data_IF_107779532509
#
_entry.id   IF_107779532509
#
_cell.length_a   1.000
_cell.length_b   1.000
_cell.length_c   1.000
_cell.angle_alpha   90.00
_cell.angle_beta   90.00
_cell.angle_gamma   90.00
#
_symmetry.space_group_name_H-M   'P 1'
#
loop_
_entity.id
_entity.type
_entity.pdbx_description
1 polymer ?
#
# COMPACT_ATOMS: atom_id res chain seq x y z
N UNK A 1 -66.71 0.28 6.89
CA UNK A 1 -65.50 -0.10 7.48
C UNK A 1 -64.97 -1.43 6.81
N UNK A 2 -65.64 -2.24 6.48
CA UNK A 2 -65.02 -3.71 6.43
C UNK A 2 -64.28 -3.52 5.11
N UNK A 3 -64.94 -2.94 3.73
CA UNK A 3 -64.62 -2.62 1.85
C UNK A 3 -63.51 -2.21 2.19
N UNK A 4 -63.04 -0.76 3.22
CA UNK A 4 -61.58 0.45 3.14
C UNK A 4 -60.33 -0.74 3.64
N UNK A 5 -60.54 -1.56 4.52
CA UNK A 5 -59.85 -2.75 4.63
C UNK A 5 -59.40 -3.24 4.11
N UNK A 6 -60.51 -3.96 3.18
CA UNK A 6 -60.06 -5.13 2.12
C UNK A 6 -59.32 -4.57 1.27
N UNK A 7 -59.83 -3.26 0.97
CA UNK A 7 -59.21 -2.49 -0.40
C UNK A 7 -57.59 -1.90 0.43
N UNK A 8 -57.03 -1.85 1.26
CA UNK A 8 -56.08 -1.59 1.81
C UNK A 8 -55.24 -2.92 2.39
N UNK A 9 -55.82 -4.32 2.15
CA UNK A 9 -54.57 -5.32 2.41
C UNK A 9 -54.43 -5.61 0.66
N UNK A 10 -55.54 -5.17 -0.25
CA UNK A 10 -54.87 -5.58 -1.20
C UNK A 10 -54.10 -4.56 -1.97
N UNK A 11 -54.53 -3.44 -1.73
CA UNK A 11 -53.29 -2.44 -1.90
C UNK A 11 -51.95 -2.55 -1.65
N UNK A 12 -52.16 -3.31 -0.21
CA UNK A 12 -50.71 -3.52 0.08
C UNK A 12 -49.79 -4.73 -0.42
N UNK A 13 -50.78 -5.79 -0.84
CA UNK A 13 -50.41 -7.45 -1.00
C UNK A 13 -49.97 -7.26 -3.21
N UNK A 14 -50.34 -6.11 -3.92
CA UNK A 14 -50.10 -5.83 -4.53
C UNK A 14 -48.51 -5.28 -4.54
N UNK A 15 -48.17 -4.13 -3.78
CA UNK A 15 -47.10 -3.17 -3.70
C UNK A 15 -45.89 -4.25 -3.58
N UNK A 16 -46.20 -5.42 -2.38
CA UNK A 16 -45.53 -6.70 -2.27
C UNK A 16 -45.67 -7.42 -3.58
N UNK A 17 -45.76 -7.68 -4.41
CA UNK A 17 -45.77 -8.60 -5.75
C UNK A 17 -45.29 -7.67 -6.77
N UNK A 18 -45.26 -6.45 -6.67
CA UNK A 18 -44.55 -5.70 -7.82
C UNK A 18 -43.13 -5.59 -7.34
N UNK A 19 -42.56 -5.96 -6.71
CA UNK A 19 -41.26 -6.00 -5.81
C UNK A 19 -40.54 -6.73 -7.16
N UNK A 20 -39.74 -5.77 -7.97
CA UNK A 20 -39.06 -6.71 -9.29
C UNK A 20 -38.21 -7.13 -8.63
N UNK A 21 -38.66 -8.67 -8.65
CA UNK A 21 -37.68 -9.61 -8.34
C UNK A 21 -35.92 -9.14 -8.01
N UNK A 22 -35.19 -9.10 -7.21
CA UNK A 22 -33.98 -8.26 -6.84
C UNK A 22 -33.07 -8.95 -7.78
N UNK A 23 -33.22 -8.21 -9.05
CA UNK A 23 -31.70 -8.98 -9.78
C UNK A 23 -30.46 -8.83 -8.91
N UNK A 24 -30.27 -10.24 -8.50
CA UNK A 24 -28.56 -10.16 -7.90
C UNK A 24 -27.57 -9.30 -8.82
N UNK A 25 -27.62 -8.02 -8.66
CA UNK A 25 -26.57 -7.21 -9.24
C UNK A 25 -25.26 -8.19 -8.77
N UNK A 26 -24.42 -8.60 -9.80
CA UNK A 26 -23.51 -9.21 -9.07
C UNK A 26 -22.52 -8.18 -8.31
N UNK A 27 -22.36 -8.98 -7.42
CA UNK A 27 -21.38 -8.17 -6.27
C UNK A 27 -20.35 -7.72 -6.74
N UNK A 28 -20.09 -5.93 -7.15
CA UNK A 28 -18.86 -5.61 -7.75
C UNK A 28 -17.38 -6.18 -7.00
N UNK A 29 -16.30 -6.96 -7.43
CA UNK A 29 -15.64 -7.51 -7.25
C UNK A 29 -15.31 -6.87 -6.22
N UNK A 30 -14.79 -7.54 -5.27
CA UNK A 30 -15.05 -7.21 -3.30
C UNK A 30 -14.23 -6.05 -3.35
N UNK A 31 -14.26 -5.27 -3.04
CA UNK A 31 -13.40 -3.77 -2.52
C UNK A 31 -12.55 -4.06 -1.23
N UNK A 32 -12.21 -5.51 -0.88
CA UNK A 32 -11.24 -5.78 0.11
C UNK A 32 -9.74 -5.96 -0.58
N UNK A 33 -10.06 -5.43 -1.47
CA UNK A 33 -8.26 -5.12 -2.11
C UNK A 33 -7.31 -3.81 -1.97
N UNK A 34 -8.34 -2.94 -1.99
CA UNK A 34 -7.80 -1.85 -1.46
C UNK A 34 -6.63 -1.66 -0.10
N UNK A 35 -7.33 -1.94 0.98
CA UNK A 35 -6.41 -1.85 2.68
C UNK A 35 -5.56 -2.69 2.42
N UNK A 36 -5.24 -4.23 2.02
CA UNK A 36 -3.81 -4.53 1.87
C UNK A 36 -2.67 -3.87 0.86
N UNK A 37 -3.17 -3.22 -0.13
CA UNK A 37 -2.33 -2.36 -1.73
C UNK A 37 -2.03 -0.98 -0.42
N UNK A 38 -2.87 -0.27 0.37
CA UNK A 38 -2.49 0.84 0.90
C UNK A 38 -1.64 0.38 1.92
N UNK A 39 -1.87 -0.44 2.59
CA UNK A 39 -1.22 -0.67 3.91
C UNK A 39 0.42 -0.92 3.50
N UNK A 40 0.69 -1.27 2.18
CA UNK A 40 1.81 -1.84 1.72
C UNK A 40 2.56 -0.71 1.17
N UNK A 41 1.85 0.02 0.35
CA UNK A 41 2.38 1.62 -0.03
C UNK A 41 2.67 2.28 1.26
N UNK A 42 2.04 2.10 2.43
CA UNK A 42 1.83 3.26 3.81
C UNK A 42 3.05 2.48 4.30
N UNK A 43 3.25 1.55 4.05
CA UNK A 43 5.20 0.72 5.03
C UNK A 43 6.07 0.93 3.79
N UNK A 44 6.15 0.91 2.49
CA UNK A 44 7.37 1.48 1.67
C UNK A 44 7.01 2.90 2.00
N UNK A 45 6.78 3.89 1.92
CA UNK A 45 6.58 5.26 1.61
C UNK A 45 7.14 5.70 3.35
N UNK A 46 6.71 4.80 4.45
CA UNK A 46 6.91 5.38 5.58
C UNK A 46 8.34 6.05 6.15
N UNK A 47 9.18 5.46 5.48
CA UNK A 47 10.29 6.40 5.59
C UNK A 47 10.87 7.88 4.86
N UNK A 48 9.78 8.28 4.27
CA UNK A 48 10.12 9.56 3.78
C UNK A 48 9.45 10.40 4.45
N UNK A 49 7.86 9.99 5.05
CA UNK A 49 7.45 10.99 6.24
C UNK A 49 8.31 11.21 7.66
N UNK A 50 9.04 10.97 7.59
CA UNK A 50 10.33 10.85 8.89
C UNK A 50 9.61 9.87 10.42
N UNK A 51 8.57 9.39 9.66
CA UNK A 51 8.15 8.30 10.88
C UNK A 51 9.18 6.52 10.40
N UNK A 52 10.02 7.01 11.20
CA UNK A 52 10.24 5.65 11.06
C UNK A 52 9.48 4.57 11.91
N UNK A 53 9.08 4.20 11.81
CA UNK A 53 8.06 3.06 12.21
C UNK A 53 9.44 2.12 13.09
N UNK A 54 8.98 1.45 14.22
CA UNK A 54 10.42 1.27 14.55
C UNK A 54 10.24 -0.48 14.89
N UNK A 55 10.76 -1.17 14.10
CA UNK A 55 11.18 -2.68 13.99
C UNK A 55 10.10 -3.59 13.15
N UNK A 56 9.99 -2.83 12.04
CA UNK A 56 10.05 -4.43 11.18
C UNK A 56 11.33 -4.93 10.34
N UNK A 57 12.00 -6.02 10.33
CA UNK A 57 13.03 -6.17 9.86
C UNK A 57 11.78 -6.75 8.15
N UNK A 58 12.19 -5.95 7.47
CA UNK A 58 11.93 -5.66 5.91
C UNK A 58 12.97 -7.24 5.77
N UNK A 59 12.60 -8.48 5.31
CA UNK A 59 13.04 -9.37 4.72
C UNK A 59 13.70 -8.69 3.34
N UNK A 60 14.15 -8.42 2.98
CA UNK A 60 15.50 -7.93 1.99
C UNK A 60 15.84 -9.43 1.48
N UNK A 61 15.15 -9.70 0.53
CA UNK A 61 15.70 -11.63 -0.08
C UNK A 61 16.67 -10.94 -1.20
N UNK A 62 17.67 -11.06 -0.32
CA UNK A 62 19.05 -10.20 -1.68
C UNK A 62 19.79 -11.15 -0.95
N UNK A 63 19.91 -12.36 -1.36
CA UNK A 63 20.46 -13.83 -1.16
C UNK A 63 22.36 -13.55 -0.99
N UNK A 64 22.88 -13.41 -0.46
CA UNK A 64 24.17 -13.59 -0.41
C UNK A 64 24.69 -14.13 0.36
N UNK A 65 25.11 -16.00 0.13
CA UNK A 65 25.26 -16.73 1.42
C UNK A 65 26.38 -17.65 1.18
N UNK A 66 27.49 -17.37 0.53
CA UNK A 66 28.61 -18.55 -0.15
C UNK A 66 29.33 -18.75 1.33
N UNK A 67 29.08 -20.28 1.62
CA UNK A 67 29.42 -20.71 2.62
C UNK A 67 30.47 -21.90 2.34
N UNK A 68 31.67 -21.11 1.89
CA UNK A 68 33.16 -22.15 1.67
C UNK A 68 33.44 -22.43 3.06
N UNK A 69 33.12 -23.36 3.43
CA UNK A 69 34.16 -24.09 4.78
C UNK A 69 35.09 -24.86 4.21
N UNK A 70 36.71 -24.57 5.02
CA UNK A 70 37.67 -25.14 4.33
C UNK A 70 38.78 -25.14 6.12
N UNK A 71 38.71 -26.10 6.52
CA UNK A 71 40.15 -26.55 6.52
C UNK A 71 41.00 -26.18 7.31
N UNK A 72 41.30 -26.68 8.58
CA UNK A 72 42.42 -26.83 9.73
C UNK A 72 44.01 -27.03 9.08
N UNK A 73 44.78 -26.11 9.26
CA UNK A 73 46.34 -26.15 8.32
C UNK A 73 46.71 -25.47 9.31
N UNK A 74 48.12 -25.77 10.25
CA UNK A 74 48.97 -25.43 11.23
C UNK A 74 50.31 -24.39 10.97
N UNK A 75 50.43 -23.42 11.31
CA UNK A 75 51.94 -22.44 10.67
C UNK A 75 52.53 -22.25 12.20
N UNK A 76 53.57 -22.15 12.91
CA UNK A 76 54.22 -21.58 13.53
C UNK A 76 54.95 -20.12 12.88
N UNK A 77 55.22 -19.39 13.81
CA UNK A 77 55.87 -18.20 13.72
C UNK A 77 55.76 -17.18 14.48
N UNK A 78 57.27 -16.52 15.13
CA UNK A 78 57.41 -15.45 16.24
C UNK A 78 57.36 -14.28 15.60
N UNK A 79 57.24 -12.93 16.42
CA UNK A 79 57.96 -11.94 16.71
C UNK A 79 56.82 -10.25 16.31
N UNK A 80 56.84 -9.48 17.03
CA UNK A 80 57.17 -7.89 17.31
C UNK A 80 56.40 -7.81 16.10
N UNK A 81 55.22 -6.48 16.63
CA UNK A 81 54.91 -5.07 15.87
C UNK A 81 53.48 -4.46 16.43
N UNK A 82 53.72 -3.59 17.64
CA UNK A 82 52.92 -2.78 17.83
C UNK A 82 52.22 -1.97 16.26
N UNK A 83 51.30 -2.35 15.62
CA UNK A 83 50.12 -1.74 14.91
C UNK A 83 48.97 -1.37 15.72
N UNK A 84 48.50 -0.28 16.01
CA UNK A 84 46.88 -0.59 16.91
C UNK A 84 46.65 -0.29 15.08
N UNK A 85 45.71 -0.87 14.93
CA UNK A 85 45.07 -0.75 13.66
C UNK A 85 43.65 0.06 14.21
N UNK A 86 43.94 1.55 13.80
CA UNK A 86 42.70 1.90 14.29
C UNK A 86 41.23 1.14 13.34
N UNK A 87 40.21 0.77 13.96
CA UNK A 87 39.41 0.49 13.70
C UNK A 87 38.60 2.07 12.84
N UNK A 88 38.75 2.20 11.46
CA UNK A 88 38.18 3.20 10.66
C UNK A 88 37.00 2.39 10.18
N UNK A 89 35.81 2.34 11.46
CA UNK A 89 34.38 2.22 10.46
C UNK A 89 33.92 3.68 10.05
N UNK A 90 34.50 3.53 9.11
CA UNK A 90 34.09 4.06 7.99
C UNK A 90 32.54 4.25 7.89
N UNK A 91 31.19 3.90 8.80
CA UNK A 91 30.09 4.06 7.85
C UNK A 91 29.90 5.35 7.10
N UNK A 92 30.22 5.74 6.31
CA UNK A 92 30.53 7.01 5.43
C UNK A 92 29.69 6.80 4.56
N UNK A 93 28.47 7.02 3.91
CA UNK A 93 27.47 6.77 2.81
C UNK A 93 26.19 6.46 3.19
N UNK A 94 25.57 7.37 3.81
CA UNK A 94 24.63 8.13 2.76
C UNK A 94 24.27 7.83 1.48
N UNK A 95 23.68 6.18 1.63
CA UNK A 95 22.72 6.60 0.61
C UNK A 95 21.29 6.88 1.43
N UNK A 96 21.51 8.27 0.95
CA UNK A 96 20.55 8.90 1.78
C UNK A 96 19.39 9.79 0.19
N UNK A 97 18.22 9.56 -0.12
CA UNK A 97 17.57 9.80 -1.25
C UNK A 97 16.90 8.56 -1.94
N UNK A 98 17.78 8.13 -2.62
CA UNK A 98 17.41 7.49 -4.02
C UNK A 98 16.31 6.35 -3.82
N UNK A 99 17.46 4.96 -2.92
CA UNK A 99 16.56 3.63 -2.99
C UNK A 99 15.33 3.36 -2.25
N UNK A 100 14.80 4.48 -0.96
CA UNK A 100 13.50 4.27 -0.29
C UNK A 100 12.52 5.34 -1.16
N UNK A 101 12.96 6.53 -1.25
CA UNK A 101 11.60 7.35 -2.34
C UNK A 101 11.30 6.21 -3.69
N UNK A 102 12.82 5.65 -4.53
CA UNK A 102 12.74 4.36 -5.90
C UNK A 102 11.70 3.24 -5.28
N UNK A 103 11.95 2.68 -3.90
CA UNK A 103 10.66 2.03 -3.36
C UNK A 103 9.39 2.30 -3.28
N UNK A 104 9.31 3.36 -2.85
CA UNK A 104 7.87 3.80 -1.95
C UNK A 104 7.07 4.85 -3.37
N UNK A 105 8.10 5.09 -4.71
CA UNK A 105 7.34 5.57 -6.08
C UNK A 105 6.96 4.06 -6.87
N UNK A 106 7.60 3.16 -6.50
CA UNK A 106 7.34 1.64 -6.98
C UNK A 106 5.98 1.24 -6.42
N UNK A 107 5.75 1.47 -5.30
CA UNK A 107 4.66 1.06 -4.67
C UNK A 107 3.44 1.75 -5.30
N UNK A 108 3.58 3.25 -5.16
CA UNK A 108 2.76 4.16 -5.72
C UNK A 108 2.24 3.71 -7.17
N UNK A 109 3.39 3.50 -7.99
CA UNK A 109 2.76 2.95 -9.23
C UNK A 109 1.98 1.78 -9.31
N UNK A 110 2.14 0.93 -8.27
CA UNK A 110 1.15 -0.50 -8.58
C UNK A 110 0.30 -0.36 -7.88
N UNK A 111 -0.27 0.70 -6.82
CA UNK A 111 -1.53 1.00 -6.27
C UNK A 111 -2.63 1.56 -7.28
N UNK A 112 -3.81 0.63 -7.16
CA UNK A 112 -4.52 0.97 -8.43
C UNK A 112 -5.55 2.34 -8.23
N UNK A 113 -5.51 2.44 -9.54
CA UNK A 113 -6.35 4.01 -9.36
C UNK A 113 -8.25 3.31 -8.96
N UNK A 114 -8.78 2.28 -9.52
CA UNK A 114 -10.45 2.40 -8.34
C UNK A 114 -10.40 2.64 -7.12
N UNK A 115 -9.27 1.95 -6.25
CA UNK A 115 -8.54 1.87 -5.15
C UNK A 115 -8.58 3.48 -4.33
N UNK A 116 -7.48 4.04 -5.23
CA UNK A 116 -7.27 5.88 -4.80
C UNK A 116 -8.55 6.26 -4.96
N UNK A 117 -9.53 6.56 -6.70
CA UNK A 117 -10.84 6.91 -6.30
C UNK A 117 -11.89 6.85 -5.56
N UNK A 118 -12.08 4.80 -4.92
CA UNK A 118 -12.93 4.97 -3.91
C UNK A 118 -12.67 5.41 -2.32
N UNK A 119 -11.15 5.84 -2.07
CA UNK A 119 -11.11 6.62 -0.97
C UNK A 119 -11.55 8.00 -0.85
N UNK A 120 -11.37 8.85 -2.15
CA UNK A 120 -11.42 10.38 -2.79
C UNK A 120 -12.39 10.39 -2.53
N UNK A 121 -13.63 9.61 -3.39
CA UNK A 121 -14.88 9.42 -2.90
C UNK A 121 -16.37 9.46 -1.47
N UNK A 122 -14.89 8.86 -0.62
CA UNK A 122 -15.34 8.82 1.02
C UNK A 122 -15.36 10.15 1.40
N UNK A 123 -14.81 10.61 0.72
CA UNK A 123 -14.38 12.40 1.31
C UNK A 123 -15.42 12.62 2.05
N UNK A 124 -15.71 14.18 2.57
CA UNK A 124 -17.04 14.75 2.78
C UNK A 124 -17.07 15.68 1.16
N UNK A 125 -18.43 16.11 1.21
CA UNK A 125 -18.74 16.21 0.25
C UNK A 125 -18.34 17.70 -0.77
N UNK A 126 -18.23 18.74 0.48
CA UNK A 126 -17.32 20.09 -0.29
C UNK A 126 -15.67 19.80 -0.59
N UNK A 127 -14.85 18.01 -0.22
CA UNK A 127 -13.49 17.90 -1.07
C UNK A 127 -13.96 16.62 -1.84
N UNK A 128 -15.08 16.23 -1.91
CA UNK A 128 -15.06 15.12 -3.16
C UNK A 128 -15.27 15.64 -4.30
N UNK A 129 -14.58 15.41 -5.62
CA UNK A 129 -14.96 15.92 -6.96
C UNK A 129 -15.23 14.39 -7.57
N UNK A 130 -16.36 14.32 -8.26
CA UNK A 130 -16.67 12.95 -9.04
C UNK A 130 -15.66 12.70 -10.26
N UNK A 131 -15.40 13.64 -10.79
CA UNK A 131 -14.15 13.80 -12.05
C UNK A 131 -13.10 14.65 -11.66
N UNK A 132 -11.75 13.71 -11.45
CA UNK A 132 -10.64 15.04 -10.77
C UNK A 132 -9.06 14.04 -10.97
N UNK A 133 -8.10 14.46 -11.15
CA UNK A 133 -7.00 13.72 -11.16
C UNK A 133 -5.84 14.12 -9.80
N UNK A 134 -5.83 13.02 -9.29
CA UNK A 134 -5.09 12.88 -8.08
C UNK A 134 -3.39 12.81 -7.94
N UNK A 135 -2.37 14.10 -8.12
CA UNK A 135 -1.29 13.75 -7.97
C UNK A 135 -0.59 13.10 -6.90
N UNK A 136 0.45 12.42 -6.50
CA UNK A 136 1.16 12.06 -5.27
C UNK A 136 2.51 12.55 -5.76
N UNK A 137 3.30 13.12 -4.87
CA UNK A 137 4.62 13.92 -5.22
C UNK A 137 5.76 12.91 -3.84
N UNK A 138 6.37 12.53 -4.62
CA UNK A 138 7.37 11.82 -3.77
C UNK A 138 8.57 12.16 -3.90
N UNK A 139 9.22 13.57 -3.28
CA UNK A 139 10.26 14.24 -2.96
C UNK A 139 10.62 15.12 -4.09
N UNK A 140 11.73 14.94 -5.02
CA UNK A 140 11.81 15.11 -6.03
C UNK A 140 12.06 14.05 -6.89
N UNK A 141 11.92 12.67 -6.60
CA UNK A 141 12.05 11.87 -7.07
C UNK A 141 11.32 11.36 -8.46
N UNK A 142 10.00 11.24 -7.61
CA UNK A 142 8.82 10.62 -8.49
C UNK A 142 7.40 11.50 -8.26
N UNK A 143 6.50 11.38 -9.41
CA UNK A 143 5.27 12.05 -9.34
C UNK A 143 4.77 10.48 -10.04
N UNK A 144 2.95 10.06 -9.59
CA UNK A 144 2.26 9.38 -9.67
C UNK A 144 0.89 10.01 -10.39
N UNK A 145 -0.03 10.35 -11.04
CA UNK A 145 -1.32 10.55 -10.84
C UNK A 145 -2.26 9.75 -11.75
N UNK A 146 -3.20 9.63 -10.85
CA UNK A 146 -4.21 8.89 -10.67
C UNK A 146 -5.42 9.64 -11.37
N UNK A 147 -5.97 8.72 -12.47
CA UNK A 147 -7.34 9.62 -13.05
C UNK A 147 -8.85 8.44 -12.18
N UNK A 148 -9.47 10.01 -11.61
CA UNK A 148 -10.84 9.67 -11.22
C UNK A 148 -11.93 9.64 -12.29
N UNK A 149 -12.62 8.80 -12.74
CA UNK A 149 -13.92 9.10 -13.61
C UNK A 149 -15.27 8.97 -12.45
N UNK A 150 -16.00 9.51 -13.35
CA UNK A 150 -17.36 9.57 -12.75
C UNK A 150 -17.97 8.26 -13.28
N UNK A 151 -18.04 7.33 -11.76
CA UNK A 151 -18.70 6.01 -11.91
C UNK A 151 -20.21 6.30 -11.87
N UNK A 152 -20.67 5.76 -12.89
CA UNK A 152 -21.76 5.49 -13.42
C UNK A 152 -22.55 4.79 -12.67
#
# INVERSE_FOLDING_TARGET
MGTVKILAIALSAAFLLLDPMTKAVPDPPQRSLCMPQYSLVNHACSVILGYSLPNHPLTSDDGHGHGHGHGHGNGHGHSHGRRRHRHRQRHGGSHNGSSSEDNCCKWLKELDEECVCDVLYRLPPFLSKPTHTYTVYVAEACNVTYSCDMHL
#
